data_IF_377796102116
#
_entry.id   IF_377796102116
#
_cell.length_a   1.000
_cell.length_b   1.000
_cell.length_c   1.000
_cell.angle_alpha   90.00
_cell.angle_beta   90.00
_cell.angle_gamma   90.00
#
_symmetry.space_group_name_H-M   'P 1'
#
loop_
_entity.id
_entity.type
_entity.pdbx_description
1 polymer ?
#
# COMPACT_ATOMS: atom_id res chain seq x y z
N UNK A 1 4.07 18.94 5.61
CA UNK A 1 3.04 19.53 4.86
C UNK A 1 3.13 18.84 3.66
N UNK A 2 4.40 18.57 2.58
CA UNK A 2 3.92 18.33 1.63
C UNK A 2 4.17 16.80 1.66
N UNK A 3 4.87 15.48 1.94
CA UNK A 3 4.22 14.37 1.63
C UNK A 3 2.44 14.00 2.56
N UNK A 4 1.97 14.94 3.59
CA UNK A 4 0.68 14.55 4.25
C UNK A 4 0.03 15.16 3.15
N UNK A 5 0.19 15.56 2.50
CA UNK A 5 -0.58 16.51 0.96
C UNK A 5 -0.93 15.97 -0.34
N UNK A 6 0.14 14.37 -0.19
CA UNK A 6 -0.29 13.45 -1.45
C UNK A 6 1.22 13.72 -2.31
N UNK A 7 2.49 14.32 -1.73
CA UNK A 7 3.39 14.18 -2.56
C UNK A 7 4.95 13.42 -2.43
N UNK A 8 3.95 12.09 -3.31
CA UNK A 8 4.72 10.87 -2.98
C UNK A 8 5.15 10.18 -4.27
N UNK A 9 5.33 8.99 -4.18
CA UNK A 9 5.80 8.52 -5.32
C UNK A 9 6.54 6.47 -4.93
N UNK A 10 6.51 5.94 -5.72
CA UNK A 10 7.74 4.91 -5.71
C UNK A 10 8.39 5.05 -7.13
N UNK A 11 9.89 4.43 -7.15
CA UNK A 11 10.56 4.25 -8.06
C UNK A 11 11.05 2.96 -7.85
N UNK A 12 10.76 2.40 -9.18
CA UNK A 12 11.82 1.20 -9.06
C UNK A 12 12.99 0.76 -9.56
N UNK A 13 13.87 0.18 -9.06
CA UNK A 13 15.54 0.22 -10.05
C UNK A 13 15.50 -1.45 -10.08
N UNK A 14 15.21 -2.14 -11.17
CA UNK A 14 15.58 -3.28 -11.25
C UNK A 14 16.74 -4.04 -11.22
N UNK A 15 16.97 -5.32 -10.71
CA UNK A 15 18.66 -5.19 -10.74
C UNK A 15 19.47 -5.78 -12.46
N UNK A 16 20.46 -5.84 -12.37
CA UNK A 16 20.73 -6.25 -14.38
C UNK A 16 20.67 -7.45 -14.87
N UNK A 17 19.48 -8.19 -14.13
CA UNK A 17 19.01 -9.56 -14.54
C UNK A 17 17.52 -9.38 -15.11
N UNK A 18 17.15 -8.16 -14.05
CA UNK A 18 15.37 -7.77 -14.04
C UNK A 18 14.85 -8.96 -13.01
N UNK A 19 13.87 -8.78 -12.80
CA UNK A 19 12.92 -9.30 -11.35
C UNK A 19 12.42 -10.56 -12.38
N UNK A 20 12.20 -11.51 -11.52
CA UNK A 20 11.41 -12.88 -11.99
C UNK A 20 10.40 -12.47 -12.58
N UNK A 21 9.74 -13.17 -13.85
CA UNK A 21 8.40 -12.68 -14.35
C UNK A 21 7.36 -13.01 -13.30
N UNK A 22 6.11 -12.37 -13.59
CA UNK A 22 4.92 -12.57 -12.99
C UNK A 22 3.89 -11.90 -13.92
N UNK A 23 2.66 -12.35 -13.76
CA UNK A 23 1.43 -12.58 -14.84
C UNK A 23 0.99 -10.88 -14.66
N UNK A 24 0.46 -10.76 -13.32
CA UNK A 24 0.16 -9.18 -13.06
C UNK A 24 0.95 -8.70 -12.18
N UNK A 25 1.08 -6.83 -12.49
CA UNK A 25 2.11 -6.18 -11.70
C UNK A 25 1.14 -5.17 -11.05
N UNK A 26 0.71 -4.50 -9.45
CA UNK A 26 0.24 -3.35 -9.26
C UNK A 26 1.07 -2.53 -8.00
N UNK A 27 0.80 -1.58 -8.34
CA UNK A 27 1.12 -0.52 -7.39
C UNK A 27 0.40 0.15 -6.70
N UNK A 28 0.49 -0.15 -5.29
CA UNK A 28 0.08 0.40 -4.05
C UNK A 28 0.86 1.15 -3.29
N UNK A 29 0.20 2.59 -2.56
CA UNK A 29 1.01 3.24 -2.09
C UNK A 29 -0.45 3.60 -0.74
N UNK A 30 -0.04 3.77 0.68
CA UNK A 30 -0.79 4.08 1.77
C UNK A 30 -0.03 5.17 1.99
N UNK A 31 -0.85 6.00 2.57
CA UNK A 31 -0.95 7.72 2.87
C UNK A 31 -1.41 7.42 4.09
N UNK A 32 -1.21 9.34 4.70
CA UNK A 32 -2.08 9.65 6.09
C UNK A 32 -2.31 10.63 5.42
N UNK A 33 -3.79 11.37 6.10
CA UNK A 33 -4.40 12.92 5.97
C UNK A 33 -5.01 12.88 6.94
N UNK A 34 -4.44 13.97 7.59
CA UNK A 34 -4.75 14.78 8.74
C UNK A 34 -5.41 16.18 8.35
N UNK A 35 -7.00 16.22 8.73
CA UNK A 35 -7.59 17.38 8.46
C UNK A 35 -8.62 17.61 9.43
N UNK A 36 -8.67 19.11 9.49
CA UNK A 36 -9.40 19.63 10.53
C UNK A 36 -11.13 19.19 10.85
N UNK A 37 -11.42 18.89 9.78
CA UNK A 37 -13.09 18.98 10.20
C UNK A 37 -13.82 17.74 9.86
N UNK A 38 -12.95 16.83 9.96
CA UNK A 38 -12.92 15.22 10.09
C UNK A 38 -14.73 15.00 10.62
N UNK A 39 -14.78 15.15 11.51
CA UNK A 39 -16.22 14.83 11.96
C UNK A 39 -17.52 15.70 11.80
N UNK A 40 -17.20 16.54 10.82
CA UNK A 40 -18.67 17.76 10.96
C UNK A 40 -18.50 18.37 9.04
N UNK A 41 -17.52 17.58 8.59
CA UNK A 41 -17.25 17.89 7.00
C UNK A 41 -18.62 16.90 6.17
N UNK A 42 -19.01 17.83 5.49
CA UNK A 42 -20.16 17.44 4.40
C UNK A 42 -19.16 16.84 3.25
N UNK A 43 -19.94 15.74 2.11
CA UNK A 43 -19.41 15.58 0.77
C UNK A 43 -19.29 16.63 0.02
N UNK A 44 -18.23 17.25 -0.47
CA UNK A 44 -17.95 18.81 -1.51
C UNK A 44 -17.06 19.83 -0.54
N UNK A 45 -16.90 19.23 0.92
CA UNK A 45 -15.70 20.35 1.47
C UNK A 45 -14.40 20.10 1.09
N UNK A 46 -13.73 21.70 1.07
CA UNK A 46 -12.68 21.17 1.48
C UNK A 46 -11.97 21.19 2.67
N UNK A 47 -11.62 20.18 2.81
CA UNK A 47 -10.92 19.49 4.27
C UNK A 47 -9.61 20.11 4.44
N UNK A 48 -9.06 21.08 5.02
CA UNK A 48 -7.81 21.45 5.09
C UNK A 48 -7.12 20.82 6.00
N UNK A 49 -5.26 20.83 5.72
CA UNK A 49 -4.81 20.28 6.50
C UNK A 49 -5.25 20.65 8.08
N UNK A 50 -4.64 19.85 8.87
CA UNK A 50 -4.22 19.84 10.59
C UNK A 50 -3.58 19.25 10.66
N UNK A 51 -2.12 20.98 11.54
CA UNK A 51 -0.65 20.61 11.55
C UNK A 51 -0.75 19.68 13.02
N UNK A 52 -1.33 20.49 13.89
CA UNK A 52 -1.92 19.49 15.28
C UNK A 52 -2.24 18.46 15.38
N UNK A 53 -3.31 17.47 14.33
CA UNK A 53 -3.00 16.52 14.03
C UNK A 53 -1.76 15.84 13.62
N UNK A 54 -1.49 16.19 12.84
CA UNK A 54 0.08 15.77 11.94
C UNK A 54 1.14 15.83 13.00
N UNK A 55 1.25 16.79 13.95
CA UNK A 55 2.42 16.84 14.71
C UNK A 55 1.95 15.30 16.21
N UNK A 56 0.81 15.29 16.47
CA UNK A 56 0.26 14.37 17.21
C UNK A 56 0.36 13.13 16.86
N UNK A 57 0.53 12.88 15.14
CA UNK A 57 0.62 11.55 14.65
C UNK A 57 -1.25 10.85 14.78
N UNK A 58 -2.05 11.75 15.01
CA UNK A 58 -3.65 11.45 14.83
C UNK A 58 -4.01 11.82 13.36
N UNK A 59 -3.93 10.72 12.07
CA UNK A 59 -4.39 11.01 10.92
C UNK A 59 -6.13 10.62 11.13
N UNK A 60 -6.77 11.78 10.29
CA UNK A 60 -7.98 11.05 9.85
C UNK A 60 -8.68 10.43 8.98
N UNK A 61 -7.28 9.85 8.00
CA UNK A 61 -7.76 8.95 7.06
C UNK A 61 -6.00 8.41 6.66
N UNK A 62 -6.39 7.01 6.68
CA UNK A 62 -5.40 5.97 6.05
C UNK A 62 -5.71 5.92 4.83
N UNK A 63 -5.45 5.49 3.75
CA UNK A 63 -5.80 5.33 2.45
C UNK A 63 -5.13 5.08 1.77
N UNK A 64 -5.41 3.76 0.94
CA UNK A 64 -4.50 3.41 -0.12
C UNK A 64 -4.78 4.53 -1.61
N UNK A 65 -4.00 4.26 -2.55
CA UNK A 65 -4.04 5.29 -3.84
C UNK A 65 -5.23 6.92 -3.38
N UNK A 66 -4.12 7.73 -2.49
CA UNK A 66 -4.80 8.89 -2.19
C UNK A 66 -5.93 9.13 -1.80
N UNK A 67 -6.72 8.19 -1.93
CA UNK A 67 -8.09 8.52 -1.43
C UNK A 67 -9.01 7.58 -0.84
N UNK A 68 -10.09 7.37 -0.42
CA UNK A 68 -10.90 6.20 0.51
C UNK A 68 -11.56 5.62 -0.70
N UNK A 69 -11.32 4.27 -0.45
CA UNK A 69 -12.26 3.34 -1.75
C UNK A 69 -11.54 3.33 -3.00
N UNK A 70 -10.16 4.07 -3.33
CA UNK A 70 -9.38 3.84 -3.81
C UNK A 70 -9.23 2.36 -4.78
N UNK A 71 -9.02 1.80 -4.23
CA UNK A 71 -8.38 -0.14 -4.36
C UNK A 71 -10.08 -0.47 -4.16
N UNK A 72 -11.43 -0.09 -4.59
CA UNK A 72 -12.25 -0.94 -4.12
C UNK A 72 -13.49 -0.28 -5.43
N UNK A 73 -14.24 -1.48 -5.19
CA UNK A 73 -15.50 -1.31 -6.64
C UNK A 73 -15.28 -0.96 -7.93
N UNK A 74 -14.80 0.26 -8.88
CA UNK A 74 -14.36 0.58 -10.00
C UNK A 74 -12.74 0.09 -10.21
N UNK A 75 -11.99 0.38 -8.64
CA UNK A 75 -11.03 0.63 -8.65
C UNK A 75 -10.13 -0.66 -8.03
N UNK A 76 -11.17 -2.02 -8.20
CA UNK A 76 -10.68 -3.43 -7.52
C UNK A 76 -10.10 -3.67 -8.55
N UNK A 77 -8.28 -4.19 -7.90
CA UNK A 77 -7.28 -4.82 -8.93
C UNK A 77 -8.12 -6.30 -9.01
N UNK A 78 -7.88 -6.72 -10.52
CA UNK A 78 -8.82 -8.07 -11.02
C UNK A 78 -7.49 -9.39 -11.63
N UNK A 79 -7.60 -9.79 -11.14
CA UNK A 79 -6.67 -11.46 -11.19
C UNK A 79 -7.59 -12.85 -11.39
N UNK A 80 -6.54 -13.16 -12.36
CA UNK A 80 -7.43 -14.57 -12.42
C UNK A 80 -6.60 -15.49 -11.03
N UNK A 81 -7.52 -16.91 -10.97
CA UNK A 81 -6.48 -17.84 -9.67
C UNK A 81 -5.40 -18.28 -9.81
N UNK A 82 -4.82 -18.00 -11.62
CA UNK A 82 -3.94 -19.03 -12.54
C UNK A 82 -2.51 -17.57 -12.06
N UNK A 83 -2.87 -16.60 -12.25
CA UNK A 83 -2.17 -15.13 -12.20
C UNK A 83 -0.90 -14.89 -11.09
N UNK A 84 0.62 -15.14 -11.08
CA UNK A 84 1.27 -14.72 -10.53
C UNK A 84 1.35 -13.22 -10.43
N UNK A 85 0.79 -12.87 -9.29
CA UNK A 85 0.20 -11.19 -8.70
C UNK A 85 1.80 -11.01 -7.64
N UNK A 86 2.80 -9.70 -8.40
CA UNK A 86 3.42 -8.99 -7.89
C UNK A 86 2.75 -7.69 -7.60
N UNK A 87 3.32 -7.03 -6.33
CA UNK A 87 2.80 -5.98 -5.30
C UNK A 87 3.51 -5.06 -5.11
N UNK A 88 4.34 -4.01 -5.84
CA UNK A 88 4.92 -2.99 -4.96
C UNK A 88 3.97 -2.24 -4.40
N UNK A 89 4.46 -2.61 -2.72
CA UNK A 89 3.75 -1.57 -1.69
C UNK A 89 4.86 -0.64 -1.47
N UNK A 90 4.06 0.05 -1.29
CA UNK A 90 5.00 1.56 -0.47
C UNK A 90 3.83 2.40 0.71
N UNK A 91 4.68 2.68 1.91
CA UNK A 91 3.97 3.26 3.09
C UNK A 91 4.23 4.93 2.96
N UNK A 92 4.06 5.83 2.05
CA UNK A 92 4.01 7.08 1.96
C UNK A 92 4.44 7.73 3.51
N UNK A 93 3.89 7.02 4.24
CA UNK A 93 2.96 8.14 5.77
C UNK A 93 2.57 9.23 5.75
N UNK A 94 3.24 9.88 6.18
CA UNK A 94 4.37 10.22 7.00
C UNK A 94 4.72 9.37 8.24
N UNK A 95 4.21 9.36 8.78
CA UNK A 95 4.43 8.91 10.53
C UNK A 95 4.13 7.52 10.62
N UNK A 96 3.01 6.86 10.23
CA UNK A 96 3.13 5.76 10.75
C UNK A 96 3.44 4.39 10.38
N UNK A 97 3.76 3.17 10.74
CA UNK A 97 4.31 1.71 9.79
C UNK A 97 2.79 0.98 9.74
N UNK A 98 2.74 0.52 8.61
CA UNK A 98 1.81 -0.06 7.70
C UNK A 98 2.33 -1.99 7.84
N UNK A 99 1.24 -2.45 8.71
CA UNK A 99 1.62 -4.41 8.92
C UNK A 99 0.73 -4.71 7.96
N UNK A 100 1.09 -4.43 6.20
CA UNK A 100 0.42 -4.80 5.20
C UNK A 100 0.30 -6.38 5.10
N UNK A 101 -1.12 -6.92 4.99
CA UNK A 101 -1.46 -7.64 4.78
C UNK A 101 -2.56 -7.65 3.35
N UNK A 102 -2.71 -9.19 2.80
CA UNK A 102 -4.01 -9.33 2.27
C UNK A 102 -5.15 -10.76 2.30
N UNK A 103 -6.03 -10.06 2.96
CA UNK A 103 -6.78 -11.21 3.75
C UNK A 103 -7.36 -12.05 2.55
N UNK A 104 -7.28 -13.54 3.11
CA UNK A 104 -7.61 -14.69 2.36
C UNK A 104 -6.45 -15.87 1.85
N UNK A 105 -5.04 -14.67 1.47
CA UNK A 105 -3.82 -15.09 1.00
C UNK A 105 -2.73 -15.27 1.57
N UNK A 106 -1.58 -16.05 1.18
CA UNK A 106 -0.21 -16.24 2.30
C UNK A 106 0.52 -15.16 0.95
N UNK A 107 1.84 -14.36 1.18
CA UNK A 107 2.97 -14.06 0.50
C UNK A 107 3.50 -15.21 0.02
N UNK A 108 3.60 -15.60 -1.16
CA UNK A 108 4.67 -16.55 -1.32
C UNK A 108 6.08 -15.86 -1.36
N UNK A 109 6.38 -14.66 -1.63
CA UNK A 109 7.48 -13.90 -1.86
C UNK A 109 7.17 -12.63 -0.99
N UNK A 110 8.56 -12.04 0.05
CA UNK A 110 8.22 -10.65 0.49
C UNK A 110 9.67 -10.72 0.48
N UNK A 111 9.72 -9.25 -0.37
CA UNK A 111 11.04 -8.87 -0.51
C UNK A 111 10.96 -7.62 0.47
N UNK A 112 11.71 -7.93 1.40
CA UNK A 112 11.42 -7.31 3.01
C UNK A 112 12.01 -5.76 2.88
N UNK A 113 11.29 -4.36 3.29
CA UNK A 113 11.62 -3.46 3.18
C UNK A 113 12.18 -3.30 1.94
N UNK A 114 11.92 -3.77 0.45
CA UNK A 114 12.07 -3.39 -0.76
C UNK A 114 13.83 -4.32 -1.15
N UNK A 115 14.59 -4.37 -0.27
CA UNK A 115 15.45 -5.04 -1.10
C UNK A 115 15.61 -5.95 -1.80
N UNK A 116 15.76 -6.06 -3.48
CA UNK A 116 15.69 -6.62 -4.60
C UNK A 116 17.12 -7.28 -4.40
N UNK A 117 17.75 -7.55 -3.61
CA UNK A 117 19.25 -8.08 -3.91
C UNK A 117 19.50 -9.15 -2.73
N UNK A 118 18.42 -9.20 -1.72
CA UNK A 118 18.23 -9.84 -1.09
C UNK A 118 17.84 -11.17 -1.07
N UNK A 119 17.51 -12.03 -0.92
CA UNK A 119 16.86 -13.62 -1.43
C UNK A 119 15.33 -13.72 -0.29
N UNK A 120 14.17 -13.03 -1.53
CA UNK A 120 12.67 -12.85 -0.42
C UNK A 120 12.71 -13.90 0.84
N UNK A 121 11.92 -13.61 1.85
CA UNK A 121 11.14 -14.22 2.88
C UNK A 121 9.97 -15.05 2.14
N UNK A 122 9.86 -16.27 2.46
CA UNK A 122 8.80 -17.01 2.01
C UNK A 122 7.46 -17.47 2.96
N UNK A 123 5.98 -17.78 2.32
CA UNK A 123 5.07 -17.62 3.33
C UNK A 123 4.52 -17.18 4.82
N UNK A 124 4.78 -15.82 4.11
CA UNK A 124 4.83 -14.64 4.95
C UNK A 124 3.46 -14.26 5.14
N UNK A 125 2.59 -14.26 5.99
CA UNK A 125 1.08 -13.51 6.11
C UNK A 125 1.10 -11.90 6.09
N UNK A 126 1.88 -11.10 6.83
CA UNK A 126 1.76 -9.91 7.04
C UNK A 126 2.91 -9.23 7.06
N UNK A 127 3.59 -8.43 6.45
CA UNK A 127 4.96 -8.09 6.47
C UNK A 127 5.12 -6.15 6.86
N UNK A 128 5.70 -5.70 7.62
CA UNK A 128 6.07 -4.34 8.29
C UNK A 128 6.85 -3.83 7.03
N UNK A 129 6.19 -2.61 7.14
CA UNK A 129 6.73 -1.22 6.25
C UNK A 129 6.46 -0.33 6.37
N UNK A 130 7.55 0.42 6.99
CA UNK A 130 7.85 2.04 7.55
C UNK A 130 7.78 2.79 6.99
N UNK A 131 7.30 3.91 7.10
CA UNK A 131 6.93 5.19 6.73
C UNK A 131 8.20 6.01 6.04
N UNK A 132 7.55 6.11 4.45
CA UNK A 132 9.01 6.42 3.80
C UNK A 132 9.37 4.76 3.29
N UNK A 133 9.37 3.89 3.92
CA UNK A 133 9.62 2.68 3.09
C UNK A 133 8.61 2.18 2.02
N UNK A 134 9.43 0.82 0.98
CA UNK A 134 8.35 0.04 0.50
C UNK A 134 8.56 -1.83 0.95
N UNK A 135 7.82 -2.12 0.31
CA UNK A 135 8.34 -3.70 0.25
C UNK A 135 7.55 -4.18 -1.34
N UNK A 136 7.63 -5.51 -1.82
CA UNK A 136 7.83 -6.04 -3.25
C UNK A 136 6.84 -7.39 -2.02
N UNK A 137 5.75 -7.77 -2.52
CA UNK A 137 5.63 -8.77 -2.34
C UNK A 137 4.89 -9.78 -3.95
N UNK A 138 5.04 -11.30 -3.52
CA UNK A 138 4.63 -12.24 -4.24
C UNK A 138 3.54 -13.09 -3.99
N UNK A 139 2.27 -13.35 -4.93
CA UNK A 139 1.25 -14.27 -3.99
C UNK A 139 0.41 -15.16 -5.69
N UNK A 140 0.16 -16.14 -5.48
CA UNK A 140 -1.31 -16.84 -6.23
C UNK A 140 -2.04 -17.19 -5.24
N UNK A 141 -3.33 -15.87 -5.97
CA UNK A 141 -4.99 -16.01 -4.84
C UNK A 141 -5.09 -17.80 -5.57
N UNK A 142 -5.61 -18.64 -4.77
CA UNK A 142 -5.36 -20.13 -4.90
C UNK A 142 -7.04 -20.34 -5.19
N UNK A 143 -8.50 -19.46 -4.43
CA UNK A 143 -9.23 -19.71 -4.90
C UNK A 143 -10.09 -17.95 -5.51
N UNK A 144 -11.77 -18.37 -6.32
CA UNK A 144 -11.62 -17.31 -6.49
C UNK A 144 -12.93 -16.52 -5.58
N UNK A 145 -12.24 -15.08 -5.78
CA UNK A 145 -12.87 -14.74 -4.60
C UNK A 145 -13.01 -13.21 -4.45
N UNK A 146 -13.37 -12.39 -3.57
CA UNK A 146 -13.12 -11.12 -2.85
C UNK A 146 -11.38 -11.18 -1.76
N UNK A 147 -10.44 -10.73 -2.29
CA UNK A 147 -9.41 -10.39 -1.26
C UNK A 147 -9.54 -8.83 -0.83
N UNK A 148 -9.08 -9.15 0.48
CA UNK A 148 -8.87 -7.40 0.77
C UNK A 148 -8.19 -7.17 1.48
N UNK A 149 -7.35 -5.96 1.16
CA UNK A 149 -6.16 -5.57 1.65
C UNK A 149 -6.31 -4.52 3.15
N UNK A 150 -5.79 -4.76 4.09
CA UNK A 150 -5.69 -4.16 5.50
C UNK A 150 -3.82 -3.62 5.97
#
# INVERSE_FOLDING_TARGET
>A
VHIANGMYGLILVEPEDGLPRVDREFYVLQSEFYTKSAESAKSGDIAEYSRDLGLAEEPTFVVFNGHMGSLTQEGTLRVKTTDRVRIYFGNAGPNRISSFHVIGTIFDKVYREGSLEDPPAHGVQTTLVPAGGATVVELIPQVPGTYHTC
#
